data_IF_262792048109
#
_entry.id   IF_262792048109
#
_cell.length_a   1.000
_cell.length_b   1.000
_cell.length_c   1.000
_cell.angle_alpha   90.00
_cell.angle_beta   90.00
_cell.angle_gamma   90.00
#
_symmetry.space_group_name_H-M   'P 1'
#
loop_
_entity.id
_entity.type
_entity.pdbx_description
1 polymer ?
#
# COMPACT_ATOMS: atom_id res chain seq x y z
N UNK A 1 -5.43 -12.87 -21.42
CA UNK A 1 -5.00 -12.26 -20.40
C UNK A 1 -5.78 -12.23 -19.28
N UNK A 2 -5.83 -13.47 -18.04
CA UNK A 2 -6.65 -13.72 -17.37
C UNK A 2 -5.87 -13.05 -15.83
N UNK A 3 -6.48 -11.50 -15.66
CA UNK A 3 -6.22 -10.77 -14.57
C UNK A 3 -6.74 -11.54 -13.02
N UNK A 4 -5.26 -11.65 -12.28
CA UNK A 4 -5.90 -12.33 -10.66
C UNK A 4 -6.26 -11.31 -9.98
N UNK A 5 -7.72 -10.97 -9.26
CA UNK A 5 -8.22 -10.42 -8.62
C UNK A 5 -7.87 -10.52 -6.83
N UNK A 6 -7.49 -9.41 -6.25
CA UNK A 6 -7.22 -9.43 -4.61
C UNK A 6 -8.37 -8.84 -3.91
N UNK A 7 -9.34 -9.39 -3.47
CA UNK A 7 -10.16 -8.71 -2.27
C UNK A 7 -9.37 -8.17 -1.19
N UNK A 8 -9.99 -6.77 -0.55
CA UNK A 8 -8.93 -6.07 0.35
C UNK A 8 -9.97 -5.48 0.92
N UNK A 9 -10.18 -5.97 2.62
CA UNK A 9 -11.39 -5.32 2.86
C UNK A 9 -10.60 -4.49 4.41
N UNK A 10 -11.16 -3.30 4.14
CA UNK A 10 -10.83 -2.09 4.91
C UNK A 10 -11.87 -2.45 5.81
N UNK A 11 -11.00 -2.17 7.62
CA UNK A 11 -11.70 -2.28 8.87
C UNK A 11 -13.17 -1.45 8.83
N UNK A 12 -12.69 -0.08 8.37
CA UNK A 12 -13.25 1.28 8.79
C UNK A 12 -14.53 1.26 7.86
N UNK A 13 -14.28 0.94 6.55
CA UNK A 13 -15.00 1.66 5.69
C UNK A 13 -15.77 0.51 4.92
N UNK A 14 -17.41 0.74 4.40
CA UNK A 14 -18.61 -0.68 4.05
C UNK A 14 -17.82 -0.55 2.64
N UNK A 15 -16.94 -0.48 2.48
CA UNK A 15 -16.71 -0.47 0.19
C UNK A 15 -15.52 -1.62 0.63
N UNK A 16 -15.59 -2.61 -0.55
CA UNK A 16 -14.32 -3.63 -0.61
C UNK A 16 -13.55 -2.79 -1.69
N UNK A 17 -12.39 -2.85 -1.21
CA UNK A 17 -11.51 -2.77 -2.57
C UNK A 17 -10.85 -3.63 -2.93
N UNK A 18 -11.22 -3.77 -4.72
CA UNK A 18 -10.24 -4.61 -5.30
C UNK A 18 -9.43 -4.73 -6.01
N UNK A 19 -8.29 -4.86 -5.74
CA UNK A 19 -7.29 -4.69 -6.52
C UNK A 19 -6.79 -5.86 -7.52
N UNK A 20 -6.55 -5.31 -8.74
CA UNK A 20 -6.30 -6.25 -9.60
C UNK A 20 -4.76 -6.29 -10.37
N UNK A 21 -4.60 -7.47 -10.54
CA UNK A 21 -2.77 -7.34 -11.35
C UNK A 21 -2.86 -8.56 -12.00
N UNK A 22 -2.01 -8.43 -13.25
CA UNK A 22 -2.33 -9.22 -14.32
C UNK A 22 -1.71 -10.50 -13.81
N UNK A 23 -1.61 -11.89 -14.05
CA UNK A 23 -0.92 -13.02 -13.97
C UNK A 23 0.33 -13.23 -14.24
N UNK A 24 1.16 -12.17 -15.72
CA UNK A 24 2.43 -12.40 -15.32
C UNK A 24 3.10 -11.59 -14.76
N UNK A 25 2.46 -10.40 -13.83
CA UNK A 25 2.97 -9.90 -12.82
C UNK A 25 3.09 -10.63 -11.60
N UNK A 26 2.03 -10.77 -11.29
CA UNK A 26 1.75 -11.60 -9.91
C UNK A 26 3.07 -12.79 -10.21
N UNK A 27 2.89 -13.86 -11.10
CA UNK A 27 3.78 -14.57 -10.80
C UNK A 27 5.62 -14.22 -11.07
N UNK A 28 5.54 -12.84 -11.52
CA UNK A 28 7.04 -12.26 -11.69
C UNK A 28 7.31 -11.95 -10.02
N UNK A 29 6.31 -11.42 -9.21
CA UNK A 29 6.72 -11.43 -7.87
C UNK A 29 7.00 -12.84 -6.96
N UNK A 30 6.36 -13.58 -7.24
CA UNK A 30 6.32 -15.37 -6.42
C UNK A 30 7.92 -15.44 -6.47
N UNK A 31 8.33 -15.25 -5.02
CA UNK A 31 9.20 -15.53 -4.20
C UNK A 31 10.50 -14.40 -4.22
N UNK A 32 10.18 -13.25 -4.81
CA UNK A 32 10.61 -11.92 -4.88
C UNK A 32 10.55 -11.43 -4.03
N UNK A 33 11.77 -10.26 -3.20
CA UNK A 33 11.69 -9.36 -2.31
C UNK A 33 10.96 -7.98 -3.19
N UNK A 34 9.61 -7.43 -2.46
CA UNK A 34 9.08 -6.37 -2.70
C UNK A 34 9.34 -4.86 -2.46
N UNK A 35 9.79 -4.35 -2.99
CA UNK A 35 9.71 -2.98 -1.97
C UNK A 35 7.82 -2.53 -2.60
N UNK A 36 7.26 -1.35 -1.97
CA UNK A 36 5.65 -1.08 -1.98
C UNK A 36 6.25 0.58 -2.22
N UNK A 37 5.90 1.31 -3.20
CA UNK A 37 6.12 2.81 -3.18
C UNK A 37 5.43 3.20 -3.60
N UNK A 38 5.08 4.58 -3.16
CA UNK A 38 3.79 5.42 -3.32
C UNK A 38 4.16 6.91 -3.16
N UNK A 39 3.35 8.15 -3.43
CA UNK A 39 3.63 9.44 -3.42
C UNK A 39 3.75 9.96 -1.94
N UNK A 40 2.58 9.48 -1.50
CA UNK A 40 1.83 9.83 0.10
C UNK A 40 1.48 8.72 0.83
N UNK A 41 2.13 8.34 1.31
CA UNK A 41 1.10 7.34 2.86
C UNK A 41 0.56 8.37 4.05
N UNK A 42 -0.93 8.17 3.64
CA UNK A 42 -1.94 8.58 5.01
C UNK A 42 -2.05 7.57 6.15
N UNK A 43 -3.41 7.32 6.37
CA UNK A 43 -3.28 6.26 6.82
C UNK A 43 -2.95 4.70 6.67
N UNK A 44 -2.35 4.60 5.29
CA UNK A 44 -1.94 3.00 4.90
C UNK A 44 -2.70 2.21 4.60
N UNK A 45 -4.33 2.24 4.49
CA UNK A 45 -4.86 1.18 4.45
C UNK A 45 -4.56 1.04 2.29
N UNK A 46 -4.58 2.13 1.64
CA UNK A 46 -3.80 1.68 0.35
C UNK A 46 -2.75 0.76 0.29
N UNK A 47 -1.66 0.94 0.91
CA UNK A 47 -0.36 0.35 1.09
C UNK A 47 -0.34 -1.47 1.68
N UNK A 48 -1.29 -1.01 2.57
CA UNK A 48 -1.63 -2.40 2.97
C UNK A 48 -2.47 -3.57 2.28
N UNK A 49 -3.32 -2.82 1.48
CA UNK A 49 -3.68 -3.72 0.19
C UNK A 49 -3.07 -4.25 -0.43
N UNK A 50 -1.88 -3.56 -1.45
CA UNK A 50 -0.96 -3.90 -1.73
C UNK A 50 -0.45 -4.58 -1.22
N UNK A 51 0.35 -4.52 -0.07
CA UNK A 51 0.48 -5.65 0.77
C UNK A 51 0.29 -6.67 0.56
N UNK A 52 -1.35 -7.05 0.60
CA UNK A 52 -2.04 -8.00 0.84
C UNK A 52 -2.00 -9.20 -0.65
N UNK A 53 -1.85 -8.19 -1.75
CA UNK A 53 -1.88 -8.01 -3.21
C UNK A 53 -0.61 -8.87 -3.21
N UNK A 54 0.86 -8.62 -2.93
CA UNK A 54 2.18 -8.88 -3.24
C UNK A 54 2.10 -10.28 -2.40
N UNK A 55 1.79 -10.08 -0.93
CA UNK A 55 1.63 -11.56 -0.53
C UNK A 55 0.96 -12.88 -0.66
N UNK A 56 -0.16 -12.65 -1.29
CA UNK A 56 -1.00 -13.31 -2.04
C UNK A 56 -0.31 -14.34 -3.48
N UNK A 57 0.31 -13.09 -4.01
CA UNK A 57 1.41 -13.54 -5.32
C UNK A 57 2.13 -14.40 -5.00
N UNK A 58 2.57 -14.48 -3.94
CA UNK A 58 3.74 -15.80 -3.11
C UNK A 58 4.88 -14.42 -3.10
N UNK A 59 5.22 -13.03 -3.19
CA UNK A 59 5.94 -11.96 -3.10
C UNK A 59 6.26 -11.90 -1.20
N UNK A 60 7.51 -11.19 -0.92
CA UNK A 60 7.77 -11.15 0.33
C UNK A 60 8.09 -9.34 0.31
N UNK A 61 7.25 -9.14 1.33
CA UNK A 61 7.45 -7.33 1.46
C UNK A 61 8.63 -7.36 2.15
N UNK A 62 9.18 -6.27 1.24
CA UNK A 62 10.97 -5.82 2.11
C UNK A 62 10.90 -4.33 2.72
N UNK A 63 10.15 -3.65 2.05
CA UNK A 63 10.16 -2.19 2.63
C UNK A 63 8.38 -1.48 2.35
N UNK A 64 8.41 -0.40 3.05
CA UNK A 64 7.21 0.60 2.72
C UNK A 64 7.90 1.50 2.30
N UNK A 65 7.68 2.56 0.84
CA UNK A 65 8.24 3.67 0.97
C UNK A 65 7.22 4.54 0.20
N UNK A 66 7.23 5.99 0.61
CA UNK A 66 6.62 6.85 0.05
C UNK A 66 7.72 8.19 0.31
N UNK A 67 7.09 9.58 -0.50
CA UNK A 67 7.71 10.39 -0.65
C UNK A 67 7.66 11.50 0.46
N UNK A 68 6.02 10.93 0.73
CA UNK A 68 5.61 11.91 2.52
C UNK A 68 4.91 11.41 2.73
N UNK A 69 4.84 11.51 3.99
CA UNK A 69 3.34 11.05 5.33
C UNK A 69 3.26 11.98 5.60
N UNK A 70 1.12 11.53 5.67
CA UNK A 70 0.84 12.56 6.03
C UNK A 70 -0.16 12.06 7.65
N UNK A 71 -0.11 12.87 8.46
CA UNK A 71 -0.92 12.88 9.74
C UNK A 71 -0.05 11.75 10.75
N UNK A 72 -1.07 11.17 11.26
CA UNK A 72 -0.13 9.80 11.62
C UNK A 72 0.78 8.83 11.24
N UNK A 73 0.61 8.67 10.26
CA UNK A 73 1.79 8.52 9.36
C UNK A 73 3.28 9.26 9.68
N UNK A 74 3.31 9.57 9.35
CA UNK A 74 4.64 10.57 9.98
C UNK A 74 5.32 9.70 11.23
N UNK A 75 4.54 9.34 11.87
CA UNK A 75 4.99 9.09 13.11
C UNK A 75 4.94 6.85 13.07
N UNK A 76 4.81 6.42 12.09
CA UNK A 76 5.36 5.13 12.07
C UNK A 76 6.37 4.63 11.71
N UNK A 77 7.03 3.67 12.41
CA UNK A 77 7.99 3.03 12.38
C UNK A 77 8.65 1.87 11.07
N UNK A 78 7.04 1.48 10.53
CA UNK A 78 6.89 0.49 9.58
C UNK A 78 7.28 1.19 7.67
N UNK A 79 7.36 2.27 7.91
CA UNK A 79 7.48 3.08 6.65
C UNK A 79 8.38 4.22 6.24
N UNK A 80 9.20 4.12 5.28
CA UNK A 80 10.49 5.13 5.37
C UNK A 80 10.01 6.12 4.07
N UNK A 81 10.09 7.44 4.52
CA UNK A 81 9.74 8.47 3.76
C UNK A 81 10.65 9.50 3.81
N UNK A 82 10.65 10.86 3.17
CA UNK A 82 12.14 11.84 2.89
C UNK A 82 10.85 13.08 3.93
N UNK A 83 9.67 13.61 3.78
CA UNK A 83 8.76 14.36 4.43
C UNK A 83 7.59 13.94 4.82
N UNK A 84 7.20 14.99 5.96
CA UNK A 84 6.07 14.95 6.37
C UNK A 84 4.86 16.06 5.33
N UNK A 85 4.17 15.59 5.40
CA UNK A 85 2.98 16.43 4.46
C UNK A 85 2.27 17.33 5.10
N UNK A 86 2.38 18.81 5.20
CA UNK A 86 1.79 19.28 6.47
C UNK A 86 -0.06 19.37 6.20
N UNK A 87 -0.87 19.15 7.02
CA UNK A 87 -1.61 19.17 6.84
C UNK A 87 -2.92 20.77 7.66
N UNK A 88 -3.46 21.24 6.46
CA UNK A 88 -4.23 22.34 6.47
C UNK A 88 -5.35 22.43 7.09
N UNK A 89 -5.66 23.26 8.33
CA UNK A 89 -7.11 23.31 8.71
C UNK A 89 -8.06 24.47 8.31
N UNK A 90 -8.75 24.13 7.55
CA UNK A 90 -9.69 26.06 7.79
C UNK A 90 -10.27 26.51 8.96
N UNK A 91 -9.66 28.11 9.12
CA UNK A 91 -9.96 28.91 10.02
C UNK A 91 -11.17 28.98 9.84
N UNK A 92 -12.36 28.32 11.44
CA UNK A 92 -13.89 28.82 11.91
C UNK A 92 -13.82 30.20 11.69
#
# INVERSE_FOLDING_TARGET
KNPNAVEVQSITTAKTQTLYIDKDDADYMCGKRVVIVDDVISTGESAMAVEKLVTESGGIVAGRMAILAEGDAADREDIIYLEPLPLFFPKT
#
